data_IF_418383393853
#
_entry.id   IF_418383393853
#
_cell.length_a   1.000
_cell.length_b   1.000
_cell.length_c   1.000
_cell.angle_alpha   90.00
_cell.angle_beta   90.00
_cell.angle_gamma   90.00
#
_symmetry.space_group_name_H-M   'P 1'
#
loop_
_entity.id
_entity.type
_entity.pdbx_description
1 polymer ?
#
# COMPACT_ATOMS: atom_id res chain seq x y z
N UNK A 1 -28.07 -22.99 1.45
CA UNK A 1 -27.16 -23.57 1.03
C UNK A 1 -26.30 -22.17 1.72
N UNK A 2 -25.56 -22.13 2.90
CA UNK A 2 -24.84 -21.28 3.72
C UNK A 2 -23.69 -20.67 3.24
N UNK A 3 -23.05 -19.87 2.25
CA UNK A 3 -22.08 -19.44 2.48
C UNK A 3 -21.31 -19.16 3.28
N UNK A 4 -20.17 -19.98 4.29
CA UNK A 4 -19.60 -19.31 5.56
C UNK A 4 -18.36 -19.09 5.06
N UNK A 5 -17.93 -18.20 4.77
CA UNK A 5 -16.58 -17.84 4.24
C UNK A 5 -16.10 -16.82 3.84
N UNK A 6 -16.63 -15.52 4.30
CA UNK A 6 -16.60 -14.01 3.60
C UNK A 6 -16.14 -13.39 5.09
N UNK A 7 -15.67 -14.32 6.38
CA UNK A 7 -15.71 -12.97 7.67
C UNK A 7 -14.28 -13.09 8.07
N UNK A 8 -13.45 -13.81 7.65
CA UNK A 8 -11.84 -13.57 7.81
C UNK A 8 -11.60 -12.04 7.52
N UNK A 9 -11.80 -12.03 6.32
CA UNK A 9 -10.71 -10.49 5.36
C UNK A 9 -11.29 -9.37 6.75
N UNK A 10 -12.53 -9.21 7.38
CA UNK A 10 -12.97 -7.68 7.94
C UNK A 10 -12.30 -7.99 9.42
N UNK A 11 -11.66 -9.09 10.15
CA UNK A 11 -11.05 -8.61 11.58
C UNK A 11 -9.83 -8.44 11.25
N UNK A 12 -9.04 -8.53 10.30
CA UNK A 12 -7.71 -7.82 9.54
C UNK A 12 -7.10 -6.82 9.48
N UNK A 13 -8.41 -6.08 8.68
CA UNK A 13 -8.53 -4.61 8.52
C UNK A 13 -8.91 -4.19 9.71
N UNK A 14 -9.80 -4.15 10.65
CA UNK A 14 -10.11 -4.07 11.66
C UNK A 14 -8.78 -3.79 12.98
N UNK A 15 -8.06 -4.25 12.62
CA UNK A 15 -6.81 -4.42 13.83
C UNK A 15 -5.57 -3.84 12.90
N UNK A 16 -5.27 -3.21 11.92
CA UNK A 16 -4.58 -2.64 11.33
C UNK A 16 -4.92 -1.31 11.78
N UNK A 17 -6.13 -0.52 11.62
CA UNK A 17 -6.88 0.63 11.87
C UNK A 17 -6.48 1.17 13.49
N UNK A 18 -6.59 0.13 14.29
CA UNK A 18 -6.57 0.66 15.61
C UNK A 18 -5.70 0.79 16.29
N UNK A 19 -4.83 0.04 16.05
CA UNK A 19 -3.30 -0.15 16.34
C UNK A 19 -2.61 1.21 16.02
N UNK A 20 -2.39 0.98 14.69
CA UNK A 20 -1.46 1.87 13.98
C UNK A 20 -1.87 3.50 13.98
N UNK A 21 -3.58 4.20 14.13
CA UNK A 21 -4.31 4.94 14.45
C UNK A 21 -3.68 5.72 15.79
N UNK A 22 -3.90 4.61 16.82
CA UNK A 22 -3.60 5.16 18.16
C UNK A 22 -2.23 5.28 18.31
N UNK A 23 -1.11 4.59 18.09
CA UNK A 23 0.39 5.13 18.07
C UNK A 23 0.35 6.24 17.43
N UNK A 24 0.18 6.49 16.21
CA UNK A 24 0.75 7.92 15.50
C UNK A 24 0.13 8.54 15.89
N UNK A 25 -1.03 8.96 16.02
CA UNK A 25 -1.87 10.14 17.26
C UNK A 25 -1.38 10.99 17.67
N UNK A 26 -0.79 9.80 18.60
CA UNK A 26 0.13 10.39 20.42
C UNK A 26 1.11 10.80 20.21
N UNK A 27 1.78 9.97 18.74
CA UNK A 27 3.47 10.41 18.58
C UNK A 27 3.32 12.03 17.87
N UNK A 28 2.52 11.85 16.33
CA UNK A 28 2.02 13.23 16.03
C UNK A 28 1.48 14.30 16.38
N UNK A 29 0.91 14.09 18.19
CA UNK A 29 -0.05 15.11 18.58
C UNK A 29 1.67 15.56 19.51
N UNK A 30 2.72 15.21 19.99
CA UNK A 30 3.15 15.63 20.93
C UNK A 30 4.84 16.24 19.71
N UNK A 31 4.85 15.65 18.26
CA UNK A 31 5.70 16.12 17.60
C UNK A 31 5.25 17.52 16.93
N UNK A 32 3.89 17.84 16.50
CA UNK A 32 3.23 19.37 16.54
C UNK A 32 3.32 20.43 17.25
N UNK A 33 3.73 19.83 18.60
CA UNK A 33 3.58 20.86 19.86
C UNK A 33 4.83 21.54 19.69
N UNK A 34 6.03 21.05 19.27
CA UNK A 34 7.96 21.53 19.07
C UNK A 34 8.04 22.02 18.06
N UNK A 35 7.54 22.32 16.65
CA UNK A 35 7.32 22.87 15.60
C UNK A 35 6.91 24.26 15.18
N UNK A 36 7.43 25.03 16.19
CA UNK A 36 7.25 26.90 16.00
C UNK A 36 8.77 27.14 15.67
N UNK A 37 9.86 26.33 15.12
CA UNK A 37 11.24 26.72 15.45
C UNK A 37 12.23 25.97 14.82
N UNK A 38 12.32 26.06 13.57
CA UNK A 38 13.57 25.58 13.09
C UNK A 38 13.36 23.39 12.77
N UNK A 39 13.39 23.35 11.29
CA UNK A 39 13.24 21.94 10.71
C UNK A 39 14.17 20.86 12.01
N UNK A 40 13.69 20.48 13.11
CA UNK A 40 13.98 19.29 13.88
C UNK A 40 14.19 17.39 13.10
N UNK A 41 15.51 17.78 12.64
CA UNK A 41 15.67 16.45 11.55
C UNK A 41 15.34 15.22 13.00
N UNK A 42 14.43 14.39 12.85
CA UNK A 42 13.71 13.44 13.55
C UNK A 42 14.62 12.56 14.14
N UNK A 43 14.84 12.18 15.47
CA UNK A 43 16.18 11.23 15.49
C UNK A 43 16.51 10.27 15.07
N UNK A 44 17.54 10.17 14.24
CA UNK A 44 18.18 9.21 13.50
C UNK A 44 17.65 7.84 13.78
N UNK A 45 17.12 7.13 12.87
CA UNK A 45 16.59 5.44 13.13
C UNK A 45 18.33 5.10 13.43
N UNK A 46 18.30 4.05 14.49
CA UNK A 46 19.13 3.09 14.23
C UNK A 46 19.44 2.10 13.35
N UNK A 47 20.34 1.16 12.66
CA UNK A 47 20.00 0.56 11.54
C UNK A 47 19.13 -0.81 11.93
N UNK A 48 19.31 -1.46 12.99
CA UNK A 48 18.41 -2.48 13.50
C UNK A 48 16.54 -2.36 13.17
N UNK A 49 16.10 -1.13 13.37
CA UNK A 49 14.61 -0.18 13.54
C UNK A 49 14.77 0.33 11.87
N UNK A 50 15.60 0.63 11.42
CA UNK A 50 15.81 1.09 9.95
C UNK A 50 15.01 -0.33 9.22
N UNK A 51 16.05 -1.60 9.28
CA UNK A 51 16.07 -2.80 8.58
C UNK A 51 14.69 -3.08 9.02
N UNK A 52 14.29 -2.98 10.84
CA UNK A 52 12.55 -3.94 10.84
C UNK A 52 11.21 -3.19 10.13
N UNK A 53 11.19 -1.99 10.12
CA UNK A 53 10.96 -1.12 9.11
C UNK A 53 10.37 -1.80 7.79
N UNK A 54 11.78 -1.41 7.20
CA UNK A 54 11.58 -2.30 5.84
C UNK A 54 10.95 -3.29 6.19
N UNK A 55 11.73 -4.11 6.01
CA UNK A 55 10.87 -5.80 6.53
C UNK A 55 9.44 -5.81 6.94
N UNK A 56 8.77 -4.75 7.45
CA UNK A 56 7.55 -4.66 7.69
C UNK A 56 6.67 -4.14 6.88
N UNK A 57 6.99 -2.94 5.88
CA UNK A 57 6.29 -2.12 4.93
C UNK A 57 6.66 -3.35 3.53
N UNK A 58 7.58 -4.17 3.68
CA UNK A 58 7.27 -5.01 2.63
C UNK A 58 6.34 -6.03 2.47
N UNK A 59 6.58 -6.64 3.82
CA UNK A 59 5.50 -7.88 4.32
C UNK A 59 4.31 -7.81 3.79
N UNK A 60 3.81 -6.45 4.59
CA UNK A 60 2.40 -5.61 4.36
C UNK A 60 2.35 -5.39 2.95
N UNK A 61 3.08 -5.05 2.35
CA UNK A 61 2.70 -4.59 0.92
C UNK A 61 2.24 -5.92 -0.57
N UNK A 62 3.32 -6.68 0.21
CA UNK A 62 3.46 -8.10 -0.29
C UNK A 62 1.83 -8.98 -0.04
N UNK A 63 1.42 -8.68 1.19
CA UNK A 63 -0.02 -9.51 1.92
C UNK A 63 -1.01 -8.85 1.02
N UNK A 64 -0.72 -7.47 0.76
CA UNK A 64 -1.55 -6.47 0.22
C UNK A 64 -1.75 -6.99 -1.27
N UNK A 65 -0.88 -6.48 -1.69
CA UNK A 65 -0.97 -7.19 -3.70
C UNK A 65 -1.34 -8.71 -3.60
N UNK A 66 -0.49 -9.84 -2.70
CA UNK A 66 -1.39 -11.26 -3.00
C UNK A 66 -2.85 -11.07 -2.60
N UNK A 67 -4.01 -10.43 -1.71
CA UNK A 67 -4.73 -10.37 -1.74
C UNK A 67 -5.47 -9.84 -2.50
N UNK A 68 -5.14 -8.78 -3.36
CA UNK A 68 -5.57 -7.89 -4.45
C UNK A 68 -5.59 -8.93 -5.50
N UNK A 69 -4.56 -10.04 -5.97
CA UNK A 69 -4.54 -10.66 -6.82
C UNK A 69 -5.88 -12.09 -6.90
N UNK A 70 -5.49 -12.02 -5.45
CA UNK A 70 -6.59 -13.41 -5.03
C UNK A 70 -8.13 -12.87 -5.55
N UNK A 71 -8.36 -11.51 -5.10
CA UNK A 71 -9.63 -11.02 -5.31
C UNK A 71 -9.94 -10.71 -7.06
N UNK A 72 -8.79 -10.48 -7.83
CA UNK A 72 -9.06 -10.58 -9.33
C UNK A 72 -9.21 -11.73 -9.45
N UNK A 73 -8.41 -12.69 -9.22
CA UNK A 73 -8.57 -14.64 -9.80
C UNK A 73 -9.73 -14.82 -9.86
N UNK A 74 -10.19 -14.74 -8.23
CA UNK A 74 -11.71 -15.57 -8.13
C UNK A 74 -12.82 -14.07 -9.09
N UNK A 75 -12.82 -13.34 -9.21
CA UNK A 75 -13.48 -12.69 -10.26
C UNK A 75 -13.44 -12.93 -11.33
N UNK A 76 -12.28 -13.32 -12.29
CA UNK A 76 -11.74 -13.76 -13.34
C UNK A 76 -12.24 -15.29 -13.31
N UNK A 77 -12.38 -16.09 -12.58
CA UNK A 77 -12.78 -17.28 -12.42
C UNK A 77 -14.19 -17.54 -12.60
N UNK A 78 -15.21 -16.72 -11.39
CA UNK A 78 -16.34 -16.55 -11.76
C UNK A 78 -17.12 -16.23 -13.10
N UNK A 79 -16.69 -15.98 -14.00
CA UNK A 79 -16.62 -15.49 -15.79
C UNK A 79 -16.06 -16.13 -16.95
N UNK A 80 -15.63 -17.76 -15.95
CA UNK A 80 -15.11 -18.47 -16.79
C UNK A 80 -13.23 -17.74 -17.77
N UNK A 81 -12.82 -17.05 -16.78
CA UNK A 81 -11.53 -16.62 -17.63
C UNK A 81 -10.21 -17.30 -16.87
N UNK A 82 -9.53 -17.61 -18.03
CA UNK A 82 -8.90 -18.69 -17.22
C UNK A 82 -7.05 -17.98 -16.98
N UNK A 83 -6.85 -17.77 -15.59
CA UNK A 83 -5.46 -17.05 -15.58
C UNK A 83 -4.70 -17.58 -15.36
N UNK A 84 -3.36 -17.84 -16.04
CA UNK A 84 -2.33 -18.95 -16.11
C UNK A 84 -1.16 -18.66 -15.11
N UNK A 85 -1.08 -17.33 -15.13
CA UNK A 85 0.25 -16.74 -14.01
C UNK A 85 -0.33 -15.57 -13.60
N UNK A 86 0.99 -14.92 -12.93
CA UNK A 86 0.73 -13.71 -12.46
C UNK A 86 0.73 -12.53 -13.29
N UNK A 87 1.46 -12.20 -14.39
CA UNK A 87 1.02 -11.58 -15.59
C UNK A 87 0.25 -11.67 -16.30
N UNK A 88 -0.62 -12.33 -16.38
CA UNK A 88 -1.45 -12.42 -17.41
C UNK A 88 -2.82 -11.95 -16.31
N UNK A 89 -2.91 -11.63 -14.92
CA UNK A 89 -3.61 -10.65 -14.09
C UNK A 89 -4.00 -9.42 -14.36
N UNK A 90 -2.52 -8.76 -14.66
CA UNK A 90 -2.46 -7.26 -15.04
C UNK A 90 -2.89 -6.75 -16.32
N UNK A 91 -2.18 -8.13 -17.72
CA UNK A 91 -2.88 -7.92 -18.83
C UNK A 91 -4.18 -7.93 -18.78
N UNK A 92 -5.03 -8.93 -18.29
CA UNK A 92 -6.22 -8.94 -18.46
C UNK A 92 -6.95 -7.71 -17.58
N UNK A 93 -6.58 -7.37 -16.82
CA UNK A 93 -7.09 -5.81 -16.10
C UNK A 93 -6.85 -4.96 -17.17
N UNK A 94 -5.64 -4.72 -18.03
CA UNK A 94 -5.46 -3.64 -18.81
C UNK A 94 -6.31 -3.69 -19.56
N UNK A 95 -6.77 -4.70 -20.16
CA UNK A 95 -7.37 -5.14 -21.60
C UNK A 95 -9.12 -4.66 -21.45
N UNK A 96 -9.31 -4.04 -20.00
CA UNK A 96 -11.22 -4.18 -19.94
C UNK A 96 -11.81 -4.82 -20.25
N UNK A 97 -11.60 -6.49 -20.63
CA UNK A 97 -12.69 -7.32 -21.04
C UNK A 97 -12.72 -8.76 -19.85
N UNK A 98 -13.48 -7.50 -18.84
CA UNK A 98 -14.37 -8.52 -17.79
C UNK A 98 -15.14 -7.65 -17.27
N UNK A 99 -16.05 -8.04 -16.38
CA UNK A 99 -17.12 -7.89 -15.59
C UNK A 99 -16.68 -7.75 -14.56
N UNK A 100 -17.19 -6.65 -13.77
CA UNK A 100 -17.16 -6.44 -12.31
C UNK A 100 -18.32 -6.57 -11.39
N UNK A 101 -18.75 -7.49 -10.13
CA UNK A 101 -19.66 -7.58 -9.86
C UNK A 101 -19.99 -6.24 -8.87
N UNK A 102 -20.88 -6.17 -8.24
CA UNK A 102 -21.18 -5.43 -7.30
C UNK A 102 -20.43 -4.94 -5.97
N UNK A 103 -20.34 -6.39 -5.66
CA UNK A 103 -19.14 -6.64 -4.36
C UNK A 103 -18.01 -6.78 -4.33
N UNK A 104 -17.46 -6.87 -5.55
CA UNK A 104 -15.93 -6.56 -5.80
C UNK A 104 -15.79 -5.28 -6.31
N UNK A 105 -16.72 -4.34 -7.10
CA UNK A 105 -16.72 -2.95 -6.81
C UNK A 105 -16.59 -2.82 -5.70
N UNK A 106 -17.56 -2.20 -4.42
CA UNK A 106 -17.42 -1.72 -3.42
C UNK A 106 -16.12 -2.30 -2.55
N UNK A 107 -15.65 -3.52 -2.42
CA UNK A 107 -14.80 -3.79 -1.97
C UNK A 107 -13.27 -2.89 -2.89
N UNK A 108 -13.05 -2.85 -4.10
CA UNK A 108 -12.10 -2.26 -4.84
C UNK A 108 -12.07 -0.75 -3.65
N UNK A 109 -13.36 0.03 -4.41
CA UNK A 109 -13.85 1.41 -3.97
C UNK A 109 -13.32 1.64 -2.34
N UNK A 110 -13.64 0.56 -1.21
CA UNK A 110 -12.89 0.50 0.37
C UNK A 110 -11.67 0.70 -0.02
N UNK A 111 -10.91 -0.23 -0.90
CA UNK A 111 -9.31 -0.28 -0.54
C UNK A 111 -8.36 1.05 -1.15
N UNK A 112 -9.10 1.63 -2.17
CA UNK A 112 -8.96 3.12 -2.60
C UNK A 112 -9.08 4.52 -1.75
N UNK A 113 -10.17 4.20 -0.80
CA UNK A 113 -10.75 5.20 -0.02
C UNK A 113 -9.33 5.72 0.43
N UNK A 114 -9.95 7.08 1.82
CA UNK A 114 -8.77 7.99 2.13
C UNK A 114 -8.44 6.95 3.29
N UNK A 115 -9.21 6.31 4.17
CA UNK A 115 -8.71 4.99 4.71
C UNK A 115 -8.38 3.73 4.31
N UNK A 116 -8.46 3.84 2.52
CA UNK A 116 -7.70 2.22 2.25
C UNK A 116 -6.78 2.38 2.16
N UNK A 117 -6.04 0.72 2.28
CA UNK A 117 -4.86 0.41 2.16
C UNK A 117 -4.06 1.19 0.99
N UNK A 118 -4.80 1.11 -0.37
CA UNK A 118 -3.89 1.63 -1.33
C UNK A 118 -4.50 2.94 -1.57
N UNK A 119 -5.43 3.68 -0.89
CA UNK A 119 -6.19 5.64 -0.83
C UNK A 119 -4.56 6.08 -1.15
N UNK A 120 -4.45 7.50 -1.42
CA UNK A 120 -3.52 8.66 -1.49
C UNK A 120 -2.59 8.47 -0.61
N UNK A 121 -3.37 9.10 0.91
CA UNK A 121 -2.82 9.38 2.14
C UNK A 121 -1.85 8.00 2.07
N UNK A 122 -3.25 7.26 2.33
CA UNK A 122 -1.69 5.97 3.70
C UNK A 122 -0.85 5.50 2.56
N UNK A 123 -0.62 5.68 0.68
CA UNK A 123 0.33 4.95 -0.04
C UNK A 123 1.37 5.85 0.34
N UNK A 124 1.16 7.59 -0.25
CA UNK A 124 1.85 8.46 -0.01
C UNK A 124 2.86 8.28 1.55
N UNK A 125 1.93 7.91 2.76
CA UNK A 125 2.63 7.84 4.29
C UNK A 125 3.70 6.70 3.75
N UNK A 126 3.03 5.75 3.81
CA UNK A 126 4.39 4.29 2.91
C UNK A 126 5.42 4.65 2.33
N UNK A 127 5.73 5.12 1.40
CA UNK A 127 6.10 5.59 0.48
C UNK A 127 7.26 6.52 1.17
N UNK A 128 6.56 7.27 2.23
CA UNK A 128 7.69 8.40 2.78
C UNK A 128 8.82 7.41 3.75
N UNK A 129 7.74 6.46 4.59
CA UNK A 129 8.21 6.11 5.50
C UNK A 129 9.02 4.87 5.14
N UNK A 130 9.11 4.40 4.04
CA UNK A 130 10.00 3.38 3.47
C UNK A 130 10.98 4.29 3.30
N UNK A 131 11.18 5.60 2.36
CA UNK A 131 12.33 6.17 2.07
C UNK A 131 12.72 6.96 3.38
N UNK A 132 12.70 7.19 4.35
CA UNK A 132 13.80 7.43 5.38
C UNK A 132 14.05 6.33 6.50
N UNK A 133 13.06 5.22 5.89
CA UNK A 133 13.77 4.16 6.76
C UNK A 133 15.07 3.54 5.56
N UNK A 134 15.11 3.59 3.96
CA UNK A 134 16.35 3.32 3.67
C UNK A 134 16.87 4.33 3.30
N UNK A 135 16.93 5.96 3.60
CA UNK A 135 17.93 6.81 3.19
C UNK A 135 18.75 6.49 4.50
N UNK A 136 18.25 5.65 5.59
CA UNK A 136 19.38 6.78 7.08
C UNK A 136 18.84 8.12 7.46
N UNK A 137 18.07 8.83 7.10
CA UNK A 137 17.95 10.06 7.71
C UNK A 137 18.89 11.31 6.76
N UNK A 138 19.45 11.03 5.95
CA UNK A 138 20.36 11.99 5.59
C UNK A 138 19.77 12.17 3.95
N UNK A 139 20.11 13.75 3.89
CA UNK A 139 19.49 14.44 2.50
C UNK A 139 19.78 13.81 0.94
N UNK A 140 21.18 13.34 1.26
CA UNK A 140 21.75 12.68 -0.09
C UNK A 140 21.25 11.45 -0.29
N UNK A 141 20.79 10.58 0.72
CA UNK A 141 19.76 9.34 0.83
C UNK A 141 18.57 9.61 0.21
N UNK A 142 17.71 10.55 0.94
CA UNK A 142 16.37 10.91 0.31
C UNK A 142 16.38 11.17 -1.14
N UNK A 143 17.13 11.77 -1.44
CA UNK A 143 17.53 12.52 -2.89
C UNK A 143 17.46 11.55 -4.06
N UNK A 144 18.19 10.33 -3.63
CA UNK A 144 18.01 8.99 -4.05
C UNK A 144 17.06 8.06 -4.09
N UNK A 145 16.43 8.28 -2.95
CA UNK A 145 14.92 7.86 -2.77
C UNK A 145 13.85 8.42 -3.39
N UNK A 146 13.94 9.96 -3.96
CA UNK A 146 12.96 10.53 -4.89
C UNK A 146 13.57 10.24 -6.35
N UNK A 147 14.74 10.38 -6.37
CA UNK A 147 15.27 10.01 -7.89
C UNK A 147 14.22 8.06 -8.60
N UNK A 148 14.63 7.13 -7.40
CA UNK A 148 14.08 6.02 -7.50
C UNK A 148 12.85 6.12 -7.57
N UNK A 149 12.01 6.79 -6.51
CA UNK A 149 10.43 6.50 -7.13
C UNK A 149 9.97 7.51 -8.29
N UNK A 150 10.77 8.72 -8.35
CA UNK A 150 10.20 8.92 -10.03
C UNK A 150 10.06 8.31 -10.99
N UNK A 151 11.50 7.21 -11.20
CA UNK A 151 11.50 6.42 -12.07
C UNK A 151 10.85 5.06 -12.14
N UNK A 152 10.25 4.76 -11.47
CA UNK A 152 9.33 3.46 -10.57
C UNK A 152 7.85 4.35 -11.26
N UNK A 153 7.65 5.05 -10.66
CA UNK A 153 6.38 5.86 -11.44
C UNK A 153 6.08 5.84 -12.84
N UNK A 154 7.17 6.33 -13.35
CA UNK A 154 7.40 6.89 -15.00
C UNK A 154 7.18 4.86 -15.56
N UNK A 155 7.40 4.32 -15.23
CA UNK A 155 7.71 3.08 -15.94
C UNK A 155 6.21 2.18 -15.22
N UNK A 156 5.95 2.67 -14.31
CA UNK A 156 4.41 2.28 -13.67
C UNK A 156 3.42 2.66 -14.42
N UNK A 157 3.59 4.18 -14.97
CA UNK A 157 2.78 4.86 -15.70
C UNK A 157 2.64 4.36 -17.11
N UNK A 158 3.78 3.96 -17.80
CA UNK A 158 3.72 3.53 -19.36
C UNK A 158 3.18 2.44 -19.36
N UNK A 159 3.54 1.31 -17.99
CA UNK A 159 2.93 -0.32 -18.27
C UNK A 159 1.12 -0.18 -18.55
N UNK A 160 0.79 1.20 -18.36
CA UNK A 160 -0.92 1.23 -18.12
C UNK A 160 -0.89 2.32 -18.80
N UNK A 161 -0.17 2.57 -20.07
CA UNK A 161 -0.51 3.19 -21.36
C UNK A 161 -0.80 4.58 -21.14
N UNK A 162 0.10 5.40 -19.66
CA UNK A 162 -0.42 6.66 -19.28
C UNK A 162 1.25 7.52 -19.54
N UNK A 163 1.36 8.20 -20.55
CA UNK A 163 2.21 9.01 -20.77
C UNK A 163 2.23 10.30 -20.54
#
# INVERSE_FOLDING_TARGET
MSVNGVTGYSAAYSNYDSTAKSAKSEEQAKNRQKNSSGVTYSSKMTDSERAEVVAKLKSDSQRQVDSFKSMVQDMFQKQGLAVKNSDDIWSMLASGNYTVDQATADKAKSLISEDGYWGVDQTSDRIVEMAKALSGGDEEGMNKMLAAFEKGYKQAAKSWGRE
#
